data_IF_134580529399
#
_entry.id   IF_134580529399
#
_cell.length_a   1.000
_cell.length_b   1.000
_cell.length_c   1.000
_cell.angle_alpha   90.00
_cell.angle_beta   90.00
_cell.angle_gamma   90.00
#
_symmetry.space_group_name_H-M   'P 1'
#
loop_
_entity.id
_entity.type
_entity.pdbx_description
1 polymer ?
#
# COMPACT_ATOMS: atom_id res chain seq x y z
N UNK A 1 -5.29 1.79 17.63
CA UNK A 1 -4.63 2.08 16.13
C UNK A 1 -4.19 0.89 15.49
N UNK A 2 -5.11 0.57 14.21
CA UNK A 2 -4.05 -0.70 13.80
C UNK A 2 -3.22 0.05 12.95
N UNK A 3 -2.51 -0.67 12.28
CA UNK A 3 -0.97 -0.58 11.75
C UNK A 3 -1.13 -0.99 9.93
N UNK A 4 -1.22 0.14 9.52
CA UNK A 4 -1.58 -0.09 7.70
C UNK A 4 -0.58 -1.08 7.84
N UNK A 5 -1.32 -2.45 6.76
CA UNK A 5 -0.62 -3.55 6.18
C UNK A 5 -0.54 -3.06 4.63
N UNK A 6 0.47 -3.12 4.34
CA UNK A 6 0.74 -3.26 2.53
C UNK A 6 0.95 -4.72 1.75
N UNK A 7 0.28 -5.11 1.19
CA UNK A 7 0.16 -6.48 0.04
C UNK A 7 0.11 -5.82 -1.57
N UNK A 8 1.51 -6.33 -1.99
CA UNK A 8 1.58 -6.45 -3.56
C UNK A 8 0.50 -7.32 -3.94
N UNK A 9 -0.34 -7.42 -4.69
CA UNK A 9 -1.11 -8.04 -5.59
C UNK A 9 -1.64 -8.20 -6.99
N UNK A 10 -1.69 -8.93 -7.68
CA UNK A 10 -1.68 -9.20 -8.83
C UNK A 10 -3.41 -8.47 -9.02
N UNK A 11 -3.35 -7.69 -10.78
CA UNK A 11 -4.24 -6.72 -10.90
C UNK A 11 -5.75 -7.64 -11.30
N UNK A 12 -5.56 -8.78 -11.15
CA UNK A 12 -7.04 -9.83 -11.72
C UNK A 12 -7.35 -9.73 -10.64
N UNK A 13 -7.58 -9.56 -8.87
CA UNK A 13 -8.06 -10.08 -7.61
C UNK A 13 -8.83 -8.36 -7.28
N UNK A 14 -8.41 -7.43 -8.03
CA UNK A 14 -9.04 -5.65 -7.91
C UNK A 14 -10.35 -5.22 -8.19
N UNK A 15 -10.71 -6.07 -8.78
CA UNK A 15 -11.67 -5.81 -9.85
C UNK A 15 -12.96 -6.95 -8.42
N UNK A 16 -12.51 -7.89 -7.62
CA UNK A 16 -13.54 -8.57 -6.68
C UNK A 16 -13.09 -7.91 -5.24
N UNK A 17 -11.93 -6.87 -5.32
CA UNK A 17 -11.83 -6.52 -4.12
C UNK A 17 -12.82 -5.49 -3.67
N UNK A 18 -13.26 -5.08 -4.79
CA UNK A 18 -14.26 -3.82 -5.25
C UNK A 18 -15.47 -4.18 -4.89
N UNK A 19 -15.97 -5.34 -4.71
CA UNK A 19 -17.14 -5.37 -4.81
C UNK A 19 -17.32 -5.95 -3.04
N UNK A 20 -16.32 -5.80 -2.21
CA UNK A 20 -16.41 -6.08 -1.28
C UNK A 20 -16.90 -7.35 -0.77
N UNK A 21 -15.86 -8.41 -1.06
CA UNK A 21 -15.75 -10.02 -0.83
C UNK A 21 -15.24 -10.10 0.78
N UNK A 22 -15.63 -10.13 1.56
CA UNK A 22 -15.29 -10.37 3.17
C UNK A 22 -13.91 -11.96 2.79
N UNK A 23 -14.21 -12.72 2.15
CA UNK A 23 -13.17 -13.99 2.25
C UNK A 23 -11.83 -13.30 0.99
N UNK A 24 -11.82 -11.76 0.44
CA UNK A 24 -11.04 -11.73 0.03
C UNK A 24 -10.25 -10.58 0.52
N UNK A 25 -11.11 -10.15 1.72
CA UNK A 25 -10.28 -9.67 2.79
C UNK A 25 -9.59 -10.41 3.91
N UNK A 26 -10.61 -11.49 4.15
CA UNK A 26 -9.44 -12.58 4.95
C UNK A 26 -8.30 -13.35 4.19
N UNK A 27 -8.00 -13.35 3.09
CA UNK A 27 -7.21 -13.64 2.34
C UNK A 27 -5.60 -12.73 1.93
N UNK A 28 -6.69 -11.57 2.07
CA UNK A 28 -5.51 -10.63 2.08
C UNK A 28 -4.40 -10.50 3.70
N UNK A 29 -5.45 -10.63 5.23
CA UNK A 29 -4.87 -10.47 5.98
C UNK A 29 -3.82 -12.03 5.95
N UNK A 30 -4.48 -12.92 5.62
CA UNK A 30 -3.79 -14.69 6.26
C UNK A 30 -2.89 -14.70 5.12
N UNK A 31 -2.04 -13.43 3.71
CA UNK A 31 -1.20 -13.52 3.22
C UNK A 31 -1.33 -14.39 1.77
N UNK A 32 -2.53 -15.15 1.71
CA UNK A 32 -2.60 -15.77 0.12
C UNK A 32 -3.17 -15.50 -1.11
N UNK A 33 -3.10 -14.06 -0.84
CA UNK A 33 -2.98 -13.65 -1.90
C UNK A 33 -1.61 -12.62 -2.09
N UNK A 34 -1.19 -12.53 -1.46
CA UNK A 34 0.71 -11.77 -0.97
C UNK A 34 1.26 -11.55 0.32
N UNK A 35 2.35 -11.41 0.31
CA UNK A 35 3.48 -11.25 1.84
C UNK A 35 2.57 -9.84 2.51
N UNK A 36 1.87 -9.69 3.22
CA UNK A 36 1.59 -8.43 4.15
C UNK A 36 2.73 -8.10 4.94
N UNK A 37 3.20 -6.74 4.19
CA UNK A 37 4.18 -6.09 4.72
C UNK A 37 3.60 -4.99 5.51
N UNK A 38 4.59 -4.52 7.14
CA UNK A 38 4.20 -3.46 7.78
C UNK A 38 5.02 -2.50 8.33
N UNK A 39 5.13 -1.40 8.59
CA UNK A 39 6.15 -0.29 8.82
C UNK A 39 5.77 -0.29 10.77
N UNK A 40 4.98 -0.73 10.83
CA UNK A 40 4.41 -0.06 12.43
C UNK A 40 3.98 1.07 12.81
N UNK A 41 4.01 2.16 13.80
CA UNK A 41 3.65 2.93 14.39
C UNK A 41 4.78 4.04 12.95
N UNK A 42 5.56 3.57 12.57
CA UNK A 42 6.59 4.78 11.55
C UNK A 42 5.43 5.32 10.68
N UNK A 43 4.56 4.44 10.08
CA UNK A 43 3.24 5.32 9.14
C UNK A 43 3.19 6.71 9.06
N UNK A 44 3.05 7.31 10.09
CA UNK A 44 2.77 8.26 10.59
C UNK A 44 3.55 9.38 10.33
N UNK A 45 5.09 9.13 10.57
CA UNK A 45 5.88 9.83 10.32
C UNK A 45 6.95 10.05 8.95
N UNK A 46 6.53 8.60 7.77
CA UNK A 46 6.15 8.43 6.34
C UNK A 46 5.41 9.38 6.13
N UNK A 47 4.19 9.70 6.44
CA UNK A 47 2.90 10.10 5.95
C UNK A 47 3.66 11.28 6.08
N UNK A 48 4.04 12.49 7.04
CA UNK A 48 4.30 13.35 7.48
C UNK A 48 5.53 14.24 6.58
N UNK A 49 6.58 12.98 6.51
CA UNK A 49 7.74 13.43 5.57
C UNK A 49 7.00 13.63 4.16
N UNK A 50 5.99 12.41 3.73
CA UNK A 50 5.44 12.92 2.02
C UNK A 50 5.23 14.30 2.02
N UNK A 51 4.04 14.68 2.62
CA UNK A 51 3.61 15.86 3.28
C UNK A 51 4.46 17.05 2.91
N UNK A 52 5.36 16.76 4.07
CA UNK A 52 6.28 18.20 4.02
C UNK A 52 7.19 18.40 2.79
N UNK A 53 7.59 17.03 2.40
CA UNK A 53 8.54 17.32 0.82
C UNK A 53 6.68 17.31 -0.21
N UNK A 54 5.78 17.77 0.00
CA UNK A 54 4.62 18.19 -0.97
C UNK A 54 4.35 16.98 -1.63
N UNK A 55 4.38 15.54 -1.40
CA UNK A 55 3.84 14.73 -1.73
C UNK A 55 2.77 14.31 -1.50
N UNK A 56 1.87 13.86 -2.06
CA UNK A 56 0.25 13.41 -1.52
C UNK A 56 0.89 11.78 -0.42
N UNK A 57 0.17 11.40 0.46
CA UNK A 57 0.16 10.46 1.38
C UNK A 57 0.24 9.49 0.69
N UNK A 58 0.31 9.44 -0.90
CA UNK A 58 -0.42 8.17 -1.22
C UNK A 58 0.43 6.87 -0.95
N UNK A 59 1.72 6.76 -1.08
CA UNK A 59 2.39 6.02 -0.47
C UNK A 59 2.12 4.95 0.23
N UNK A 60 1.67 6.01 1.33
CA UNK A 60 1.03 5.22 2.53
C UNK A 60 -0.72 5.14 3.08
N UNK A 61 -1.54 5.49 2.02
CA UNK A 61 -2.63 5.55 2.39
C UNK A 61 -3.11 4.74 0.88
N UNK A 62 -2.87 4.73 0.03
CA UNK A 62 -3.40 4.74 -1.49
C UNK A 62 -3.71 6.01 -2.28
N UNK A 63 -3.79 5.51 -3.56
CA UNK A 63 -4.12 6.98 -4.39
C UNK A 63 -6.05 6.59 -4.69
N UNK A 64 -6.38 5.39 -4.65
CA UNK A 64 -7.73 5.31 -4.44
C UNK A 64 -8.14 4.66 -3.44
N UNK A 65 -9.69 4.61 -2.82
CA UNK A 65 -10.40 3.71 -1.62
C UNK A 65 -11.03 2.67 -2.48
N UNK A 66 -10.63 1.54 -2.39
CA UNK A 66 -11.54 0.75 -2.39
C UNK A 66 -12.47 0.00 -1.90
N UNK A 67 -12.51 -0.28 -0.67
CA UNK A 67 -13.27 -0.29 0.23
C UNK A 67 -13.43 0.91 1.47
N UNK A 68 -13.93 1.20 2.23
CA UNK A 68 -14.69 2.19 3.06
C UNK A 68 -14.78 1.65 4.49
N UNK A 69 -14.64 0.65 5.07
CA UNK A 69 -14.62 0.04 6.37
C UNK A 69 -14.72 -1.50 6.34
N UNK A 70 -13.28 -1.78 6.77
CA UNK A 70 -12.18 -1.42 6.85
C UNK A 70 -11.64 -0.34 5.62
N UNK A 71 -10.91 0.54 5.96
CA UNK A 71 -10.57 1.51 4.92
C UNK A 71 -9.18 0.70 3.96
N UNK A 72 -9.73 0.69 2.46
CA UNK A 72 -8.68 -0.34 1.88
C UNK A 72 -8.48 1.01 0.59
N UNK A 73 -7.21 1.31 1.03
CA UNK A 73 -5.99 2.25 -0.13
C UNK A 73 -6.06 1.26 -1.03
N UNK A 74 -5.90 1.60 -2.45
CA UNK A 74 -4.99 1.14 -3.83
C UNK A 74 -4.25 2.04 -4.17
N UNK A 75 -2.90 1.53 -4.69
CA UNK A 75 -1.95 2.13 -5.34
C UNK A 75 -2.00 0.83 -6.89
N UNK A 76 -2.58 1.48 -7.83
CA UNK A 76 -2.34 0.98 -8.94
C UNK A 76 -0.92 0.69 -10.02
N UNK A 77 -0.62 -0.85 -10.33
CA UNK A 77 0.30 -1.14 -10.86
C UNK A 77 0.77 -0.07 -11.64
N UNK A 78 -0.07 1.05 -12.79
CA UNK A 78 0.82 2.24 -13.82
C UNK A 78 0.86 3.30 -12.55
N UNK A 79 0.81 3.37 -11.58
CA UNK A 79 0.90 4.53 -10.17
C UNK A 79 1.76 4.25 -9.56
N UNK A 80 2.63 2.58 -9.32
CA UNK A 80 3.67 2.41 -8.70
C UNK A 80 5.16 3.24 -8.42
N UNK A 81 5.51 3.93 -10.14
CA UNK A 81 6.67 4.17 -10.31
C UNK A 81 6.22 5.97 -9.51
N UNK A 82 5.05 6.22 -9.65
CA UNK A 82 5.07 8.18 -8.85
C UNK A 82 4.64 7.35 -7.27
N UNK A 83 4.89 6.35 -6.87
CA UNK A 83 5.25 6.04 -5.09
C UNK A 83 6.59 5.84 -4.90
N UNK A 84 7.14 5.47 -6.13
CA UNK A 84 8.77 5.25 -5.74
C UNK A 84 9.88 6.48 -5.77
N UNK A 85 8.89 7.38 -7.12
CA UNK A 85 9.83 8.95 -6.83
C UNK A 85 9.23 9.48 -5.62
N UNK A 86 7.98 9.35 -5.51
CA UNK A 86 7.65 10.24 -3.95
C UNK A 86 8.48 9.78 -2.81
N UNK A 87 8.84 8.16 -2.65
CA UNK A 87 9.99 8.10 -1.39
C UNK A 87 11.26 8.17 -1.81
N UNK A 88 11.63 8.31 -2.52
CA UNK A 88 12.80 8.71 -3.43
C UNK A 88 13.45 10.05 -2.38
N UNK A 89 12.98 10.82 -2.20
CA UNK A 89 13.09 11.81 -1.58
C UNK A 89 13.33 11.57 -0.15
N UNK A 90 13.07 10.70 0.60
CA UNK A 90 12.79 10.44 1.92
C UNK A 90 14.33 9.32 2.49
N UNK A 91 14.29 9.28 3.79
CA UNK A 91 15.16 8.76 4.65
C UNK A 91 14.78 7.85 5.57
N UNK A 92 15.26 6.61 5.87
CA UNK A 92 14.44 5.80 7.29
C UNK A 92 14.01 4.42 6.66
N UNK A 93 14.33 3.87 7.70
CA UNK A 93 14.15 2.55 7.62
C UNK A 93 12.65 2.07 7.26
N UNK A 94 11.47 2.79 7.82
CA UNK A 94 10.73 2.45 6.85
C UNK A 94 10.27 2.48 5.75
N UNK A 95 10.96 3.77 5.43
CA UNK A 95 11.05 4.09 3.50
C UNK A 95 11.41 3.18 3.05
N UNK A 96 12.95 2.82 3.57
CA UNK A 96 13.06 1.57 2.69
C UNK A 96 13.15 0.60 2.80
N UNK A 97 11.74 -0.19 3.62
CA UNK A 97 10.83 -1.23 3.50
C UNK A 97 9.74 -1.46 2.41
N UNK A 98 8.75 0.32 2.55
CA UNK A 98 8.14 0.52 1.46
C UNK A 98 9.03 0.35 0.30
N UNK A 99 9.86 1.31 0.13
CA UNK A 99 10.32 1.32 -1.35
C UNK A 99 10.69 -0.20 -2.13
N UNK A 100 11.05 -1.33 -0.79
CA UNK A 100 11.60 -2.63 -1.15
C UNK A 100 10.37 -3.17 -1.80
N UNK A 101 8.99 -2.74 -1.33
CA UNK A 101 7.79 -3.38 -1.74
C UNK A 101 7.73 -2.99 -2.81
N UNK A 102 7.32 -1.56 -3.05
CA UNK A 102 7.19 -0.95 -4.46
C UNK A 102 7.58 -1.24 -5.25
N UNK A 103 9.10 -1.53 -5.15
CA UNK A 103 9.84 -2.04 -6.30
C UNK A 103 9.77 -3.44 -6.50
N UNK A 104 9.64 -4.24 -5.95
CA UNK A 104 9.22 -5.61 -5.91
C UNK A 104 7.98 -5.96 -6.71
N UNK A 105 6.62 -5.39 -6.55
CA UNK A 105 5.21 -4.94 -6.96
C UNK A 105 5.54 -4.24 -8.48
N UNK A 106 6.55 -3.43 -8.91
CA UNK A 106 6.53 -2.69 -9.90
C UNK A 106 7.03 -3.89 -10.45
N UNK A 107 8.11 -4.54 -10.63
CA UNK A 107 9.30 -5.77 -11.46
C UNK A 107 8.07 -6.86 -11.64
N UNK A 108 7.44 -6.82 -10.81
CA UNK A 108 5.82 -7.86 -11.23
C UNK A 108 4.78 -7.52 -12.13
N UNK A 109 4.81 -6.30 -11.99
CA UNK A 109 3.46 -5.62 -12.53
C UNK A 109 2.16 -5.54 -11.90
N UNK A 110 2.52 -5.41 -10.28
CA UNK A 110 1.45 -5.39 -9.29
C UNK A 110 0.83 -4.38 -8.81
N UNK A 111 -0.53 -4.66 -8.27
CA UNK A 111 -1.16 -3.56 -7.81
C UNK A 111 -0.56 -3.31 -5.63
N UNK A 112 -0.40 -2.27 -4.82
CA UNK A 112 -0.42 -2.13 -3.33
C UNK A 112 -1.48 -2.12 -2.77
N UNK A 113 -2.26 -3.07 -2.57
CA UNK A 113 -3.08 -2.58 -1.64
C UNK A 113 -2.59 -2.29 -0.27
N UNK A 114 -3.51 -1.52 0.23
CA UNK A 114 -3.17 -0.86 2.12
C UNK A 114 -4.68 -1.10 2.57
N UNK A 115 -4.68 -2.01 3.81
CA UNK A 115 -5.52 -1.90 4.59
C UNK A 115 -5.56 -1.38 5.62
N UNK A 116 -6.31 -0.24 5.89
CA UNK A 116 -6.04 0.14 7.83
C UNK A 116 -7.55 -0.03 8.15
N UNK A 117 -7.45 0.31 9.70
CA UNK A 117 -8.73 -0.10 10.53
C UNK A 117 -8.36 1.39 11.70
#
# INVERSE_FOLDING_TARGET
MAHPLFIAVDDSILDELRIKDDELLEQLFSGALGDPVTIGSAWVDVEEQLRTAGFRGFAVRGCEVIVGDPMVGLVPSERVEEMLDSLASLSGEAVGVLTDLYRSARAAGQSVVIISE
#
